data_IF_615744412911
#
_entry.id   IF_615744412911
#
_cell.length_a   1.000
_cell.length_b   1.000
_cell.length_c   1.000
_cell.angle_alpha   90.00
_cell.angle_beta   90.00
_cell.angle_gamma   90.00
#
_symmetry.space_group_name_H-M   'P 1'
#
loop_
_entity.id
_entity.type
_entity.pdbx_description
1 polymer ?
#
# COMPACT_ATOMS: atom_id res chain seq x y z
N UNK A 1 19.10 -23.17 49.15
CA UNK A 1 18.16 -22.84 47.89
C UNK A 1 16.86 -22.47 47.31
N UNK A 2 16.77 -20.65 47.32
CA UNK A 2 15.67 -19.78 47.34
C UNK A 2 15.27 -19.87 45.85
N UNK A 3 14.09 -20.02 45.31
CA UNK A 3 13.93 -19.66 44.01
C UNK A 3 13.19 -18.67 43.31
N UNK A 4 13.75 -18.23 42.70
CA UNK A 4 13.61 -16.18 42.46
C UNK A 4 12.21 -16.65 41.49
N UNK A 5 11.27 -16.46 42.06
CA UNK A 5 10.30 -15.83 40.75
C UNK A 5 10.49 -15.10 39.53
N UNK A 6 10.47 -15.30 38.28
CA UNK A 6 10.75 -14.50 37.38
C UNK A 6 9.38 -14.08 37.29
N UNK A 7 9.58 -12.23 37.72
CA UNK A 7 8.30 -11.63 37.18
C UNK A 7 8.09 -11.57 35.95
N UNK A 8 6.96 -11.73 35.53
CA UNK A 8 6.60 -11.90 33.98
C UNK A 8 5.90 -10.64 33.66
N UNK A 9 6.47 -9.64 33.18
CA UNK A 9 5.74 -8.42 32.93
C UNK A 9 4.46 -8.62 32.20
N UNK A 10 3.54 -8.59 32.70
CA UNK A 10 2.17 -8.66 32.00
C UNK A 10 2.18 -6.99 30.98
N UNK A 11 2.79 -7.72 29.39
CA UNK A 11 2.26 -6.26 28.83
C UNK A 11 0.62 -6.13 28.76
N UNK A 12 0.39 -4.62 29.65
CA UNK A 12 -0.52 -4.62 29.33
C UNK A 12 -1.07 -4.23 27.60
N UNK A 13 -1.44 -5.46 27.16
CA UNK A 13 -2.08 -5.10 25.81
C UNK A 13 -3.34 -4.47 25.18
N UNK A 14 -3.35 -3.37 24.64
CA UNK A 14 -4.32 -2.29 24.57
C UNK A 14 -5.31 -3.12 23.69
N UNK A 15 -6.13 -3.01 23.09
CA UNK A 15 -7.41 -4.60 22.49
C UNK A 15 -8.61 -3.23 22.41
N UNK A 16 -9.13 -3.61 21.11
CA UNK A 16 -9.94 -3.12 20.86
C UNK A 16 -11.08 -3.86 19.60
N UNK A 17 -12.20 -4.27 19.94
CA UNK A 17 -13.13 -5.12 19.34
C UNK A 17 -13.33 -4.58 17.95
N UNK A 18 -13.16 -5.08 16.81
CA UNK A 18 -13.80 -3.87 15.71
C UNK A 18 -15.02 -4.19 15.14
N UNK A 19 -15.95 -3.39 15.18
CA UNK A 19 -17.26 -2.94 14.74
C UNK A 19 -17.39 -2.42 13.09
N UNK A 20 -16.43 -1.40 13.09
CA UNK A 20 -16.78 -0.94 11.84
C UNK A 20 -15.38 0.17 11.65
N UNK A 21 -14.83 -0.06 10.09
CA UNK A 21 -13.49 1.08 9.94
C UNK A 21 -13.87 1.54 8.62
N UNK A 22 -13.73 2.64 8.83
CA UNK A 22 -13.53 3.63 7.43
C UNK A 22 -12.19 4.15 7.01
N UNK A 23 -11.88 5.10 6.30
CA UNK A 23 -10.69 6.39 6.32
C UNK A 23 -11.09 7.61 5.87
N UNK A 24 -9.89 8.57 6.12
CA UNK A 24 -10.22 9.60 5.95
C UNK A 24 -8.65 10.33 5.52
N UNK A 25 -8.78 11.04 5.03
CA UNK A 25 -7.31 11.79 4.26
C UNK A 25 -7.00 12.92 5.22
N UNK A 26 -5.64 12.93 6.00
CA UNK A 26 -5.61 14.29 6.72
C UNK A 26 -4.27 14.31 6.38
N UNK A 27 -3.42 15.79 7.19
CA UNK A 27 -2.11 16.02 6.73
C UNK A 27 -1.31 15.50 7.83
N UNK A 28 -0.13 15.54 7.26
CA UNK A 28 0.36 14.10 8.24
C UNK A 28 1.15 14.76 9.02
N UNK A 29 1.35 13.72 10.67
CA UNK A 29 1.36 14.24 11.68
C UNK A 29 2.96 13.89 12.02
N UNK A 30 3.74 15.16 12.56
CA UNK A 30 5.35 14.68 12.15
C UNK A 30 5.31 13.55 13.22
N UNK A 31 6.52 12.84 13.35
CA UNK A 31 6.60 11.29 14.68
C UNK A 31 5.73 10.49 14.05
N UNK A 32 4.49 9.98 13.61
CA UNK A 32 3.59 9.15 13.21
C UNK A 32 3.48 9.02 11.68
N UNK A 33 3.77 9.71 11.14
CA UNK A 33 3.14 9.90 9.47
C UNK A 33 4.38 10.27 8.97
N UNK A 34 4.43 9.70 7.35
CA UNK A 34 5.81 10.29 6.60
C UNK A 34 5.29 11.47 6.22
N UNK A 35 5.79 12.62 6.60
CA UNK A 35 6.19 14.19 5.68
C UNK A 35 6.88 14.55 4.87
N UNK A 36 7.53 13.61 4.41
CA UNK A 36 8.39 14.19 3.21
C UNK A 36 8.54 12.73 2.10
N UNK A 37 8.36 12.90 0.84
CA UNK A 37 8.08 11.97 0.03
C UNK A 37 9.97 11.99 -0.83
N UNK A 38 10.58 10.80 -0.64
CA UNK A 38 12.00 11.04 -1.48
C UNK A 38 11.47 10.67 -2.38
N UNK A 39 10.77 10.65 -3.25
CA UNK A 39 10.35 9.89 -4.40
C UNK A 39 10.19 11.51 -5.12
N UNK A 40 9.10 12.22 -5.03
CA UNK A 40 8.89 13.59 -5.32
C UNK A 40 9.62 14.63 -4.76
N UNK A 41 10.53 14.49 -3.80
CA UNK A 41 12.12 15.53 -3.20
C UNK A 41 10.79 16.62 -2.58
N UNK A 42 9.85 16.67 -1.72
CA UNK A 42 8.81 17.66 -1.43
C UNK A 42 7.82 16.66 -0.13
N UNK A 43 7.01 17.47 0.22
CA UNK A 43 6.37 17.67 1.34
C UNK A 43 5.17 16.91 1.22
N UNK A 44 4.82 15.86 1.79
CA UNK A 44 3.65 15.13 1.34
C UNK A 44 2.63 16.24 2.16
N UNK A 45 1.41 16.23 1.44
CA UNK A 45 0.02 17.26 1.78
C UNK A 45 -0.95 16.18 2.48
N UNK A 46 -1.37 15.31 2.34
CA UNK A 46 -2.31 14.51 2.70
C UNK A 46 -1.86 12.78 2.75
N UNK A 47 -2.23 12.03 3.88
CA UNK A 47 -2.09 10.73 4.11
C UNK A 47 -3.27 10.33 4.54
N UNK A 48 -3.42 8.99 4.43
CA UNK A 48 -4.93 8.08 4.49
C UNK A 48 -4.43 7.28 6.10
N UNK A 49 -5.86 7.92 7.11
CA UNK A 49 -6.09 7.37 8.47
C UNK A 49 -6.99 6.37 8.49
N UNK A 50 -7.22 5.25 9.04
CA UNK A 50 -8.15 4.21 9.05
C UNK A 50 -8.52 4.35 10.42
N UNK A 51 -10.10 4.68 10.52
CA UNK A 51 -10.63 4.93 11.72
C UNK A 51 -11.25 3.27 11.81
N UNK A 52 -10.93 3.06 13.19
CA UNK A 52 -11.52 1.64 13.52
C UNK A 52 -12.68 2.08 14.77
N UNK A 53 -13.34 1.83 14.75
CA UNK A 53 -14.84 2.32 15.51
C UNK A 53 -14.75 0.33 16.61
N UNK A 54 -15.25 0.72 17.83
CA UNK A 54 -14.76 -0.53 18.45
C UNK A 54 -15.24 -0.18 20.10
N UNK A 55 -15.37 -1.16 20.95
CA UNK A 55 -15.27 -1.40 22.19
C UNK A 55 -14.04 -2.16 22.72
N UNK A 56 -13.35 -1.50 24.00
CA UNK A 56 -12.41 -1.89 24.98
C UNK A 56 -12.98 -3.76 25.30
N UNK A 57 -12.49 -4.58 25.92
CA UNK A 57 -12.90 -5.45 26.81
C UNK A 57 -13.86 -4.68 28.23
N UNK A 58 -13.87 -4.02 28.16
CA UNK A 58 -14.47 -2.66 29.44
C UNK A 58 -15.27 -2.23 29.17
N UNK A 59 -16.24 -2.04 27.77
CA UNK A 59 -17.11 -1.80 27.44
C UNK A 59 -17.22 -0.27 26.71
N UNK A 60 -15.95 0.44 26.88
CA UNK A 60 -15.91 1.52 26.80
C UNK A 60 -15.56 1.76 24.63
N UNK A 61 -16.76 2.88 24.27
CA UNK A 61 -16.60 3.31 23.22
C UNK A 61 -15.47 3.58 22.67
N UNK A 62 -14.65 3.54 21.59
CA UNK A 62 -13.36 3.98 20.65
C UNK A 62 -13.69 3.98 19.56
N UNK A 63 -12.79 5.22 19.39
CA UNK A 63 -12.30 5.50 17.89
C UNK A 63 -10.80 5.67 17.80
N UNK A 64 -10.31 4.04 17.08
CA UNK A 64 -8.56 3.78 16.96
C UNK A 64 -8.37 4.82 15.70
N UNK A 65 -7.43 5.55 15.47
CA UNK A 65 -6.72 6.19 14.45
C UNK A 65 -5.55 5.37 14.37
N UNK A 66 -5.82 4.63 12.84
CA UNK A 66 -4.27 3.95 12.04
C UNK A 66 -3.93 4.88 10.86
N UNK A 67 -2.01 5.14 11.71
CA UNK A 67 -1.47 5.91 10.50
C UNK A 67 -0.33 4.99 9.50
N UNK A 68 0.08 5.23 8.86
CA UNK A 68 1.36 4.90 8.40
C UNK A 68 0.91 3.52 7.19
N UNK A 69 -0.35 3.19 7.39
CA UNK A 69 -1.32 2.38 6.17
C UNK A 69 -1.72 2.70 5.24
N UNK A 70 -0.76 2.46 3.86
CA UNK A 70 -0.99 2.87 2.63
C UNK A 70 -1.78 1.90 1.59
N UNK A 71 -2.67 1.98 0.95
CA UNK A 71 -2.97 1.32 -0.17
C UNK A 71 -2.04 0.97 -1.02
N UNK A 72 -2.20 0.07 -1.42
CA UNK A 72 -1.14 -0.91 -2.49
C UNK A 72 -1.69 -1.65 -3.36
N UNK A 73 -0.81 -2.15 -4.58
CA UNK A 73 -1.37 -3.39 -5.88
C UNK A 73 0.11 -3.69 -6.02
N UNK A 74 0.05 -5.08 -6.24
CA UNK A 74 1.06 -5.35 -6.84
C UNK A 74 0.79 -5.76 -8.51
N UNK A 75 2.09 -5.30 -9.39
CA UNK A 75 2.19 -5.90 -10.70
C UNK A 75 2.98 -6.50 -11.38
N UNK A 76 3.19 -7.60 -11.74
CA UNK A 76 4.25 -8.21 -12.28
C UNK A 76 4.95 -7.49 -12.86
N UNK A 77 6.36 -7.42 -12.86
CA UNK A 77 7.75 -7.32 -13.94
C UNK A 77 7.34 -7.40 -15.67
N UNK A 78 7.32 -8.29 -15.48
CA UNK A 78 6.57 -8.81 -17.07
C UNK A 78 5.82 -7.75 -18.00
N UNK A 79 4.89 -7.53 -17.22
CA UNK A 79 4.08 -6.67 -17.53
C UNK A 79 4.04 -5.08 -18.06
N UNK A 80 5.32 -4.76 -17.26
CA UNK A 80 5.62 -3.42 -17.61
C UNK A 80 7.17 -3.07 -18.53
N UNK A 81 6.37 -2.86 -19.83
CA UNK A 81 7.73 -2.03 -20.72
C UNK A 81 8.48 -1.68 -20.43
N UNK A 82 8.69 -1.57 -19.71
CA UNK A 82 10.07 -0.51 -18.96
C UNK A 82 11.21 -1.82 -19.19
N UNK A 83 12.57 -1.33 -19.17
CA UNK A 83 13.79 -2.45 -19.26
C UNK A 83 14.07 -2.95 -17.64
N UNK A 84 13.53 -4.05 -17.22
CA UNK A 84 14.43 -4.71 -15.92
C UNK A 84 15.58 -5.10 -15.50
N UNK A 85 16.21 -4.82 -16.97
CA UNK A 85 18.12 -4.99 -16.90
C UNK A 85 18.51 -3.72 -16.12
N UNK A 86 17.70 -2.31 -15.96
CA UNK A 86 18.04 -1.56 -14.83
C UNK A 86 18.45 -1.93 -13.68
N UNK A 87 19.42 -1.24 -12.69
CA UNK A 87 19.44 -1.22 -11.52
C UNK A 87 17.71 -0.82 -10.66
N UNK A 88 17.21 -2.14 -9.55
CA UNK A 88 16.03 -2.21 -9.07
C UNK A 88 15.75 -0.52 -8.62
N UNK A 89 16.33 -0.21 -8.11
CA UNK A 89 16.09 1.43 -7.94
C UNK A 89 16.16 2.26 -9.00
N UNK A 90 16.67 2.14 -9.70
CA UNK A 90 16.39 3.03 -11.11
C UNK A 90 15.04 2.59 -11.87
N UNK A 91 14.76 1.27 -11.70
CA UNK A 91 13.31 1.02 -12.49
C UNK A 91 12.21 1.03 -11.25
N UNK A 92 12.13 1.24 -10.50
CA UNK A 92 10.94 0.79 -9.59
C UNK A 92 10.83 2.62 -9.78
N UNK A 93 11.87 3.52 -9.39
CA UNK A 93 11.82 5.06 -9.92
C UNK A 93 11.00 5.83 -11.12
N UNK A 94 11.54 4.43 -12.43
CA UNK A 94 10.72 4.39 -13.64
C UNK A 94 9.16 4.76 -13.44
N UNK A 95 8.83 3.54 -12.50
CA UNK A 95 7.67 2.71 -12.96
C UNK A 95 7.16 3.94 -12.15
N UNK A 96 7.09 4.31 -10.81
CA UNK A 96 6.55 5.31 -10.38
C UNK A 96 6.63 6.95 -10.81
N UNK A 97 7.32 7.28 -11.14
CA UNK A 97 6.86 8.32 -12.11
C UNK A 97 6.67 8.17 -13.46
N UNK A 98 6.23 7.04 -14.14
CA UNK A 98 5.54 6.52 -15.09
C UNK A 98 3.70 6.67 -14.74
N UNK A 99 3.21 6.03 -13.42
CA UNK A 99 2.29 5.94 -12.92
C UNK A 99 1.87 7.15 -12.76
N UNK A 100 2.76 7.74 -11.76
CA UNK A 100 2.26 9.20 -10.97
C UNK A 100 1.76 10.43 -12.18
N UNK A 101 2.72 10.52 -13.07
CA UNK A 101 1.96 11.48 -14.32
C UNK A 101 0.60 10.52 -15.02
N UNK A 102 0.68 9.32 -15.71
CA UNK A 102 -0.63 8.52 -16.05
C UNK A 102 -2.10 9.04 -14.65
N UNK A 103 -1.40 8.82 -13.44
CA UNK A 103 -2.83 9.22 -12.94
C UNK A 103 -2.84 10.83 -12.70
N UNK A 104 -2.35 11.71 -12.82
CA UNK A 104 -2.08 13.17 -13.15
C UNK A 104 -2.99 13.56 -14.54
N UNK A 105 -2.96 12.75 -14.97
CA UNK A 105 -3.19 12.99 -16.90
C UNK A 105 -5.00 13.22 -16.67
N UNK A 106 -5.25 11.69 -16.23
CA UNK A 106 -7.07 12.13 -15.86
C UNK A 106 -7.39 12.38 -15.07
N UNK A 107 -6.97 13.14 -13.77
CA UNK A 107 -6.97 13.63 -12.75
C UNK A 107 -7.69 15.56 -13.12
N UNK A 108 -7.83 16.36 -12.49
CA UNK A 108 -8.62 17.46 -12.49
C UNK A 108 -7.13 18.45 -12.73
N UNK A 109 -6.79 19.30 -13.85
CA UNK A 109 -5.13 20.00 -14.43
C UNK A 109 -5.20 20.89 -12.91
N UNK A 110 -5.76 20.80 -11.96
CA UNK A 110 -5.20 21.76 -11.16
C UNK A 110 -5.03 21.58 -9.78
N UNK A 111 -4.59 20.29 -9.40
CA UNK A 111 -4.12 19.27 -8.75
C UNK A 111 -2.76 19.11 -8.27
N UNK A 112 -2.71 19.65 -7.37
CA UNK A 112 -0.90 19.67 -7.00
C UNK A 112 -0.86 18.33 -5.85
N UNK A 113 -1.69 17.32 -6.14
CA UNK A 113 -1.97 16.16 -5.42
C UNK A 113 -0.96 15.34 -5.75
N UNK A 114 -0.42 14.64 -4.86
CA UNK A 114 0.27 13.33 -4.76
C UNK A 114 -0.39 11.98 -4.99
N UNK A 115 -0.26 11.43 -6.05
CA UNK A 115 -0.89 9.96 -6.08
C UNK A 115 0.29 8.61 -5.95
N UNK A 116 1.54 8.44 -5.89
CA UNK A 116 2.62 7.44 -5.63
C UNK A 116 2.83 7.74 -4.60
N UNK A 117 3.13 6.91 -3.59
CA UNK A 117 4.01 7.07 -2.32
C UNK A 117 5.42 6.83 -2.67
N UNK A 118 5.16 5.14 -2.82
CA UNK A 118 6.62 4.62 -3.70
C UNK A 118 6.27 3.42 -4.43
N UNK A 119 7.77 2.94 -4.90
CA UNK A 119 7.53 1.43 -5.19
C UNK A 119 8.35 0.22 -4.36
N UNK A 120 8.47 -0.85 -4.81
CA UNK A 120 9.23 -1.61 -4.09
C UNK A 120 9.02 -3.02 -4.95
N UNK A 121 10.15 -3.29 -5.17
CA UNK A 121 10.74 -4.71 -5.90
C UNK A 121 9.84 -5.91 -4.98
N UNK A 122 9.48 -6.81 -5.24
CA UNK A 122 9.22 -7.94 -4.13
C UNK A 122 9.21 -9.54 -5.47
N UNK A 123 9.77 -10.42 -4.50
CA UNK A 123 9.33 -12.03 -5.36
C UNK A 123 8.17 -12.12 -4.92
N UNK A 124 7.42 -12.72 -5.59
CA UNK A 124 6.00 -13.41 -5.32
C UNK A 124 5.93 -14.55 -6.64
N UNK A 125 4.28 -15.10 -6.36
CA UNK A 125 3.63 -16.20 -6.79
C UNK A 125 2.44 -15.65 -6.79
N UNK A 126 2.27 -15.56 -8.46
CA UNK A 126 0.35 -16.00 -9.00
C UNK A 126 -0.32 -17.02 -8.02
N UNK A 127 -1.08 -16.90 -7.30
CA UNK A 127 -2.06 -17.60 -6.70
C UNK A 127 -2.63 -17.99 -7.86
N UNK A 128 -3.58 -17.40 -8.97
CA UNK A 128 -4.29 -18.71 -9.66
C UNK A 128 -3.30 -18.85 -10.99
N UNK A 129 -3.54 -20.39 -11.29
CA UNK A 129 -2.69 -20.65 -12.11
C UNK A 129 -1.68 -21.91 -11.61
N UNK A 130 -1.06 -22.55 -12.25
CA UNK A 130 0.45 -23.10 -12.10
C UNK A 130 1.71 -22.45 -12.30
N UNK A 131 1.95 -21.90 -11.32
CA UNK A 131 3.56 -21.27 -11.68
C UNK A 131 4.65 -21.45 -10.84
N UNK A 132 5.53 -22.28 -11.72
CA UNK A 132 6.47 -23.53 -10.67
C UNK A 132 7.45 -22.92 -9.90
N UNK A 133 7.74 -21.59 -10.18
CA UNK A 133 8.87 -20.94 -9.58
C UNK A 133 8.22 -19.01 -9.28
N UNK A 134 9.04 -18.25 -8.31
CA UNK A 134 8.19 -16.90 -7.95
C UNK A 134 9.08 -15.49 -9.28
N UNK A 135 8.08 -14.83 -9.31
CA UNK A 135 8.41 -13.97 -10.50
C UNK A 135 8.98 -12.85 -9.73
N UNK A 136 9.18 -11.60 -10.42
CA UNK A 136 9.38 -10.24 -9.62
C UNK A 136 8.03 -9.91 -10.11
N UNK A 137 8.03 -9.13 -8.91
CA UNK A 137 6.79 -7.75 -9.23
C UNK A 137 7.03 -6.90 -8.24
N UNK A 138 6.31 -5.32 -9.26
CA UNK A 138 6.34 -4.39 -8.42
C UNK A 138 5.24 -4.18 -7.22
N UNK A 139 5.62 -3.74 -5.99
CA UNK A 139 4.23 -3.11 -4.89
C UNK A 139 4.25 -1.75 -5.21
N UNK A 140 3.31 -1.45 -5.24
CA UNK A 140 2.89 0.25 -5.87
C UNK A 140 2.53 0.34 -4.22
N UNK A 141 2.84 1.79 -4.08
CA UNK A 141 1.85 2.18 -2.76
C UNK A 141 1.87 3.57 -3.03
N UNK A 142 0.50 3.85 -2.41
CA UNK A 142 -0.58 4.60 -3.20
C UNK A 142 -0.87 5.68 -1.84
N UNK A 143 -1.16 7.02 -2.32
CA UNK A 143 -1.68 8.27 -0.83
C UNK A 143 -2.57 7.84 -0.63
N UNK A 144 -3.92 7.85 -1.75
CA UNK A 144 -5.07 7.46 -1.62
C UNK A 144 -5.90 6.39 -2.26
N UNK A 145 -6.68 5.81 -1.70
CA UNK A 145 -7.57 4.45 -2.02
C UNK A 145 -8.33 3.74 -3.37
N UNK A 146 -9.15 5.16 -3.76
CA UNK A 146 -9.60 5.71 -4.94
C UNK A 146 -8.43 5.17 -6.23
N UNK A 147 -7.02 5.64 -6.05
CA UNK A 147 -6.07 5.74 -7.23
C UNK A 147 -5.67 4.42 -7.35
N UNK A 148 -5.81 3.30 -6.53
CA UNK A 148 -5.82 1.74 -6.77
C UNK A 148 -6.58 1.10 -8.43
N UNK A 149 -7.86 1.46 -7.77
CA UNK A 149 -8.70 1.04 -8.94
C UNK A 149 -8.25 1.90 -10.17
N UNK A 150 -8.00 2.91 -10.28
CA UNK A 150 -7.84 3.97 -11.22
C UNK A 150 -6.62 3.53 -11.79
N UNK A 151 -5.03 3.49 -10.63
CA UNK A 151 -3.38 2.17 -11.26
C UNK A 151 -4.09 1.39 -11.65
N UNK A 152 -4.66 0.56 -11.58
CA UNK A 152 -5.16 -0.75 -12.42
C UNK A 152 -5.47 -0.74 -13.54
N UNK A 153 -6.50 0.58 -13.86
CA UNK A 153 -7.36 1.09 -15.22
C UNK A 153 -6.02 0.97 -15.85
N UNK A 154 -4.91 2.21 -15.72
CA UNK A 154 -4.02 2.51 -16.27
C UNK A 154 -2.77 1.08 -17.03
N UNK A 155 -2.78 0.45 -15.91
CA UNK A 155 -1.61 -0.47 -16.17
C UNK A 155 -2.32 -1.23 -16.39
N UNK A 156 -3.48 -2.04 -17.08
CA UNK A 156 -4.28 -2.72 -17.72
C UNK A 156 -4.39 -2.20 -19.21
N UNK A 157 -5.00 -1.00 -19.52
CA UNK A 157 -4.82 -0.35 -21.29
C UNK A 157 -4.13 0.46 -21.49
N UNK A 158 -2.88 0.72 -20.93
CA UNK A 158 -1.33 1.15 -21.25
C UNK A 158 -0.33 -0.30 -21.67
N UNK A 159 -1.08 -1.52 -20.76
CA UNK A 159 0.36 -1.79 -20.99
C UNK A 159 -0.39 -3.74 -21.63
N UNK A 160 -1.63 -4.06 -21.57
CA UNK A 160 -1.58 -4.78 -22.48
C UNK A 160 -2.51 -5.06 -23.53
N UNK A 161 -1.12 -5.17 -24.16
CA UNK A 161 -1.40 -6.44 -25.56
C UNK A 161 -0.86 -7.98 -24.90
N UNK A 162 -2.04 -8.39 -23.99
CA UNK A 162 -2.56 -9.61 -23.84
C UNK A 162 -3.60 -10.01 -22.46
N UNK A 163 -4.65 -10.55 -23.15
CA UNK A 163 -5.59 -11.22 -22.37
C UNK A 163 -5.22 -11.61 -21.27
N UNK A 164 -5.63 -11.09 -19.72
CA UNK A 164 -6.69 -12.22 -18.94
C UNK A 164 -7.63 -11.43 -18.04
N UNK A 165 -8.71 -11.58 -18.05
CA UNK A 165 -9.77 -11.18 -16.97
C UNK A 165 -9.78 -10.66 -15.46
N UNK A 166 -9.46 -9.17 -15.65
CA UNK A 166 -9.77 -8.68 -13.88
C UNK A 166 -10.78 -8.84 -13.31
N UNK A 167 -11.19 -9.91 -12.86
CA UNK A 167 -12.17 -9.75 -11.89
C UNK A 167 -11.58 -8.82 -10.74
N UNK A 168 -12.69 -7.95 -9.91
CA UNK A 168 -12.40 -7.44 -9.33
C UNK A 168 -11.83 -7.51 -7.55
N UNK A 169 -11.38 -9.01 -7.66
CA UNK A 169 -11.31 -9.58 -6.50
C UNK A 169 -9.24 -10.15 -6.45
N UNK A 170 -8.82 -9.29 -7.26
CA UNK A 170 -7.41 -9.48 -7.51
C UNK A 170 -6.34 -8.76 -6.66
N UNK A 171 -6.92 -7.43 -6.71
CA UNK A 171 -6.28 -6.39 -5.71
C UNK A 171 -6.22 -7.19 -4.18
N UNK A 172 -6.91 -7.77 -3.59
CA UNK A 172 -6.81 -8.02 -2.07
C UNK A 172 -6.30 -9.41 -1.79
N UNK A 173 -5.41 -10.20 -2.67
CA UNK A 173 -4.70 -11.33 -2.36
C UNK A 173 -3.29 -11.59 -2.98
N UNK A 174 -2.33 -11.00 -2.53
CA UNK A 174 -0.44 -11.47 -2.33
C UNK A 174 -0.63 -11.54 -1.24
N UNK A 175 -0.79 -12.82 -0.36
CA UNK A 175 -0.40 -12.81 1.06
C UNK A 175 1.00 -12.46 1.30
N UNK A 176 1.19 -11.35 1.96
CA UNK A 176 2.92 -11.56 2.36
C UNK A 176 2.64 -13.09 3.26
N UNK A 177 3.59 -13.96 2.31
CA UNK A 177 3.62 -15.30 2.84
C UNK A 177 4.58 -15.39 3.53
N UNK A 178 4.42 -15.49 5.13
CA UNK A 178 4.83 -15.96 5.91
C UNK A 178 5.98 -15.15 6.82
#
# INVERSE_FOLDING_TARGET
MAASAGSQSDSKIFSVRIVSIDHYMAPPIPGVDICYSSFQGGKVNEVPVIRVYGSTPAGQKTCLHVHGAFPYLYVPCSDIPINPNQDGDAYTNSVSLALEKALKLKGNAGSKRQHVHRCSLVRARKFYGYHPSEELFVKVYLYFPHDVSRAANHLLVQFLKLTLTVNQFQIFLLADCF
#
